data_IF_928360092126
#
_entry.id   IF_928360092126
#
_cell.length_a   1.000
_cell.length_b   1.000
_cell.length_c   1.000
_cell.angle_alpha   90.00
_cell.angle_beta   90.00
_cell.angle_gamma   90.00
#
_symmetry.space_group_name_H-M   'P 1'
#
loop_
_entity.id
_entity.type
_entity.pdbx_description
1 polymer ?
#
# COMPACT_ATOMS: atom_id res chain seq x y z
N UNK A 1 -3.79 12.23 -36.13
CA UNK A 1 -4.36 12.10 -34.75
C UNK A 1 -4.92 11.14 -34.41
N UNK A 2 -4.56 10.66 -33.38
CA UNK A 2 -5.25 9.08 -32.94
C UNK A 2 -6.55 9.79 -32.17
N UNK A 3 -7.72 9.04 -32.06
CA UNK A 3 -8.78 9.18 -31.74
C UNK A 3 -8.67 8.73 -29.91
N UNK A 4 -8.87 9.73 -28.95
CA UNK A 4 -8.84 9.10 -27.85
C UNK A 4 -9.59 8.32 -26.84
N UNK A 5 -9.73 6.96 -27.62
CA UNK A 5 -10.50 5.63 -27.38
C UNK A 5 -8.94 4.80 -27.01
N UNK A 6 -8.19 5.01 -28.23
CA UNK A 6 -7.23 4.30 -27.98
C UNK A 6 -5.61 4.93 -26.94
N UNK A 7 -5.68 5.54 -26.59
CA UNK A 7 -4.83 5.36 -24.76
C UNK A 7 -5.14 4.56 -23.79
N UNK A 8 -3.73 4.08 -23.32
CA UNK A 8 -3.79 2.94 -22.30
C UNK A 8 -4.17 3.99 -21.16
N UNK A 9 -5.12 3.15 -20.32
CA UNK A 9 -5.35 4.52 -19.22
C UNK A 9 -4.11 4.57 -18.05
N UNK A 10 -3.93 6.12 -18.01
CA UNK A 10 -2.99 6.03 -17.26
C UNK A 10 -2.53 5.69 -15.77
N UNK A 11 -1.52 5.35 -15.48
CA UNK A 11 -1.27 4.99 -14.11
C UNK A 11 -1.46 5.72 -13.31
N UNK A 12 -2.10 5.44 -11.99
CA UNK A 12 -2.23 6.20 -10.95
C UNK A 12 -3.60 6.97 -10.85
N UNK A 13 -4.52 6.65 -11.80
CA UNK A 13 -6.05 6.93 -11.34
C UNK A 13 -7.07 6.13 -10.88
N UNK A 14 -7.44 6.47 -9.94
CA UNK A 14 -7.79 6.34 -8.65
C UNK A 14 -9.32 6.29 -9.19
N UNK A 15 -10.08 5.17 -9.03
CA UNK A 15 -11.33 5.26 -9.54
C UNK A 15 -11.78 4.64 -7.89
N UNK A 16 -13.25 5.02 -7.91
CA UNK A 16 -13.49 4.55 -6.15
C UNK A 16 -14.47 3.66 -6.52
N UNK A 17 -14.43 2.90 -7.87
CA UNK A 17 -15.93 1.88 -7.73
C UNK A 17 -15.51 1.12 -6.98
N UNK A 18 -14.84 0.58 -6.47
CA UNK A 18 -14.16 -0.99 -6.00
C UNK A 18 -14.67 -2.39 -6.43
N UNK A 19 -14.98 -1.76 -8.23
CA UNK A 19 -15.46 -2.93 -9.61
C UNK A 19 -14.37 -3.85 -9.41
N UNK A 20 -13.29 -3.56 -9.45
CA UNK A 20 -12.61 -4.10 -10.50
C UNK A 20 -11.82 -5.78 -9.64
N UNK A 21 -12.53 -6.67 -10.18
CA UNK A 21 -12.49 -7.67 -9.37
C UNK A 21 -11.36 -9.06 -10.03
N UNK A 22 -10.96 -8.85 -11.10
CA UNK A 22 -10.05 -9.51 -11.29
C UNK A 22 -9.08 -9.42 -10.94
N UNK A 23 -8.00 -10.75 -10.47
CA UNK A 23 -7.05 -11.01 -9.52
C UNK A 23 -5.72 -10.57 -10.49
N UNK A 24 -5.90 -9.98 -11.66
CA UNK A 24 -4.75 -9.31 -12.53
C UNK A 24 -3.28 -8.80 -11.67
N UNK A 25 -2.62 -9.71 -11.98
CA UNK A 25 -1.05 -9.00 -11.17
C UNK A 25 -0.37 -9.98 -9.94
N UNK A 26 -1.02 -11.71 -9.97
CA UNK A 26 -0.61 -12.13 -8.58
C UNK A 26 0.48 -12.69 -9.10
N UNK A 27 0.41 -13.66 -10.03
CA UNK A 27 1.61 -14.32 -10.58
C UNK A 27 2.71 -13.84 -11.16
N UNK A 28 2.09 -12.11 -11.62
CA UNK A 28 2.84 -11.44 -11.77
C UNK A 28 4.15 -10.89 -10.85
N UNK A 29 3.11 -10.60 -10.00
CA UNK A 29 4.19 -10.08 -8.80
C UNK A 29 4.95 -11.04 -8.52
N UNK A 30 4.40 -12.13 -8.06
CA UNK A 30 5.16 -13.72 -7.41
C UNK A 30 6.69 -13.39 -8.17
N UNK A 31 6.49 -13.73 -9.47
CA UNK A 31 7.56 -13.31 -9.93
C UNK A 31 8.52 -11.96 -10.35
N UNK A 32 7.77 -11.36 -9.81
CA UNK A 32 8.65 -9.82 -9.89
C UNK A 32 9.68 -10.03 -8.49
N UNK A 33 8.86 -11.11 -7.51
CA UNK A 33 9.31 -11.17 -5.88
C UNK A 33 10.30 -12.19 -5.69
N UNK A 34 10.07 -13.13 -6.67
CA UNK A 34 11.23 -13.99 -6.57
C UNK A 34 12.68 -14.24 -7.37
N UNK A 35 12.16 -13.20 -8.28
CA UNK A 35 13.25 -12.21 -9.50
C UNK A 35 14.05 -11.78 -8.13
N UNK A 36 13.88 -10.96 -7.35
CA UNK A 36 14.63 -10.30 -6.33
C UNK A 36 14.72 -10.98 -5.68
N UNK A 37 13.84 -11.79 -4.55
CA UNK A 37 14.98 -12.46 -3.71
C UNK A 37 15.75 -13.39 -4.45
N UNK A 38 16.05 -13.94 -5.25
CA UNK A 38 17.05 -15.02 -5.92
C UNK A 38 18.34 -14.02 -6.12
N UNK A 39 17.95 -12.70 -5.69
CA UNK A 39 19.29 -11.60 -6.23
C UNK A 39 19.49 -11.27 -4.64
N UNK A 40 18.87 -12.01 -3.59
CA UNK A 40 19.02 -11.75 -2.07
C UNK A 40 18.38 -10.23 -1.74
N UNK A 41 17.66 -9.77 -2.58
CA UNK A 41 17.06 -8.27 -2.06
C UNK A 41 15.65 -8.65 -1.35
N UNK A 42 15.52 -8.77 -0.50
CA UNK A 42 14.08 -8.66 0.82
C UNK A 42 13.47 -7.38 0.07
N UNK A 43 11.93 -7.89 -0.21
CA UNK A 43 10.60 -6.99 -0.73
C UNK A 43 9.38 -7.66 -0.12
N UNK A 44 8.42 -6.42 -0.08
CA UNK A 44 7.16 -6.62 0.24
C UNK A 44 6.28 -6.04 -0.62
N UNK A 45 5.01 -6.48 -0.25
CA UNK A 45 4.06 -5.49 -1.04
C UNK A 45 3.10 -4.80 -0.26
N UNK A 46 3.34 -3.15 -0.23
CA UNK A 46 2.80 -2.52 0.43
C UNK A 46 1.79 -1.17 -0.72
N UNK A 47 1.39 -0.46 -0.25
CA UNK A 47 0.30 0.65 -0.23
C UNK A 47 -1.00 0.34 -0.72
N UNK A 48 -1.90 0.76 -2.11
CA UNK A 48 -3.19 0.47 -1.86
C UNK A 48 -3.27 -0.74 -2.47
N UNK A 49 -2.63 -1.95 -2.95
CA UNK A 49 -3.03 -2.85 -3.10
C UNK A 49 -2.66 -4.08 -1.72
N UNK A 50 -2.13 -3.47 -0.44
CA UNK A 50 -1.80 -4.29 0.65
C UNK A 50 -3.44 -3.99 0.73
N UNK A 51 -4.06 -2.33 0.76
CA UNK A 51 -5.01 -2.72 1.31
C UNK A 51 -6.10 -3.53 0.22
N UNK A 52 -5.88 -4.30 -0.89
CA UNK A 52 -6.43 -5.15 -1.60
C UNK A 52 -6.41 -6.76 -0.23
N UNK A 53 -5.36 -7.32 -0.06
CA UNK A 53 -5.03 -8.08 0.37
C UNK A 53 -6.01 -8.03 2.43
N UNK A 54 -5.82 -6.25 2.19
CA UNK A 54 -7.03 -6.15 3.66
C UNK A 54 -8.17 -6.20 3.01
N UNK A 55 -8.60 -5.74 2.06
CA UNK A 55 -10.18 -5.54 1.39
C UNK A 55 -10.32 -4.63 0.46
N UNK A 56 -9.53 -3.39 -0.47
CA UNK A 56 -10.11 -2.35 -1.20
C UNK A 56 -8.59 -2.59 -2.75
N UNK A 57 -9.45 -1.87 -3.38
CA UNK A 57 -8.46 -2.16 -4.61
C UNK A 57 -7.80 -1.22 -5.20
N UNK A 58 -6.19 -1.31 -5.39
CA UNK A 58 -5.88 -1.11 -6.56
C UNK A 58 -3.96 -0.83 -6.76
N UNK A 59 -3.30 -0.80 -7.71
CA UNK A 59 -1.69 -0.88 -7.71
C UNK A 59 -0.96 -1.49 -7.21
N UNK A 60 0.50 -2.23 -7.82
CA UNK A 60 1.51 -2.60 -6.79
C UNK A 60 2.61 -1.89 -6.73
N UNK A 61 2.74 -1.60 -5.06
CA UNK A 61 4.02 -0.92 -4.56
C UNK A 61 4.86 -2.19 -4.11
N UNK A 62 5.79 -2.14 -4.81
CA UNK A 62 7.13 -3.12 -3.55
C UNK A 62 7.98 -1.95 -2.69
N UNK A 63 7.77 -2.52 -1.00
CA UNK A 63 9.16 -1.78 -0.48
C UNK A 63 10.12 -2.88 -0.69
N UNK A 64 11.29 -1.75 -0.96
CA UNK A 64 12.58 -2.34 -0.89
C UNK A 64 13.14 -1.74 0.20
N UNK A 65 14.76 -2.15 0.62
CA UNK A 65 15.49 -1.40 1.94
C UNK A 65 16.17 -0.57 0.91
N UNK A 66 16.45 0.69 1.67
CA UNK A 66 16.86 1.75 1.03
C UNK A 66 18.56 1.32 0.09
N UNK A 67 18.96 0.89 0.96
CA UNK A 67 20.76 0.19 0.72
C UNK A 67 20.57 -0.68 -0.73
N UNK A 68 19.59 -1.50 -1.20
CA UNK A 68 19.33 -2.07 -2.05
C UNK A 68 18.17 -1.68 -3.08
N UNK A 69 17.79 -0.64 -2.96
CA UNK A 69 16.86 -0.28 -3.89
C UNK A 69 17.87 0.09 -5.83
N UNK A 70 18.98 0.21 -5.67
CA UNK A 70 19.81 0.51 -7.14
C UNK A 70 20.17 -0.88 -7.00
N UNK A 71 20.39 -1.80 -6.93
CA UNK A 71 20.59 -3.37 -6.70
C UNK A 71 19.34 -3.55 -7.28
N UNK A 72 18.13 -3.34 -6.58
CA UNK A 72 16.78 -3.59 -7.63
C UNK A 72 16.29 -3.56 -8.94
N UNK A 73 17.21 -2.28 -9.35
CA UNK A 73 16.58 -1.64 -9.99
C UNK A 73 17.33 -2.44 -11.35
N UNK A 74 18.37 -2.61 -10.67
CA UNK A 74 19.78 -3.34 -12.11
C UNK A 74 19.20 -4.83 -11.99
N UNK A 75 18.77 -5.34 -10.96
CA UNK A 75 18.28 -6.81 -11.00
C UNK A 75 17.28 -6.94 -12.23
N UNK A 76 16.15 -5.80 -12.31
CA UNK A 76 15.26 -5.98 -12.99
C UNK A 76 15.49 -5.47 -14.61
N UNK A 77 16.79 -5.15 -14.67
CA UNK A 77 17.02 -4.70 -16.25
C UNK A 77 18.08 -4.94 -16.46
N UNK A 78 18.87 -6.20 -16.07
CA UNK A 78 19.54 -6.89 -16.37
C UNK A 78 19.50 -8.06 -17.87
N UNK A 79 20.56 -8.35 -18.28
CA UNK A 79 19.73 -8.94 -19.37
C UNK A 79 18.94 -10.29 -19.30
N UNK A 80 18.92 -10.86 -18.17
CA UNK A 80 18.02 -11.53 -17.90
C UNK A 80 16.46 -11.22 -17.20
N UNK A 81 16.91 -9.92 -16.62
CA UNK A 81 15.09 -9.61 -16.32
C UNK A 81 14.46 -8.57 -17.26
N UNK A 82 15.45 -8.11 -18.11
CA UNK A 82 15.50 -7.11 -19.23
C UNK A 82 14.97 -7.26 -20.34
N UNK A 83 14.87 -8.37 -20.90
CA UNK A 83 13.87 -8.85 -21.64
C UNK A 83 12.09 -8.50 -21.33
N UNK A 84 12.57 -9.18 -20.05
CA UNK A 84 11.00 -8.99 -19.08
C UNK A 84 10.37 -7.38 -18.89
N UNK A 85 11.04 -6.60 -18.25
CA UNK A 85 10.78 -5.78 -17.34
C UNK A 85 11.58 -4.32 -18.41
N UNK A 86 10.60 -3.36 -18.48
CA UNK A 86 11.45 -2.01 -18.77
C UNK A 86 10.69 -0.85 -17.64
N UNK A 87 11.23 -0.23 -17.77
CA UNK A 87 11.36 1.12 -17.15
C UNK A 87 9.61 2.22 -17.69
N UNK A 88 8.88 2.27 -17.15
CA UNK A 88 8.01 2.79 -17.56
C UNK A 88 7.77 4.67 -16.84
N UNK A 89 7.03 5.13 -17.85
CA UNK A 89 6.44 6.51 -17.15
C UNK A 89 5.42 6.33 -15.36
N UNK A 90 6.07 6.89 -14.08
CA UNK A 90 5.45 6.85 -13.27
C UNK A 90 4.29 8.19 -12.98
N UNK A 91 3.58 7.05 -12.06
CA UNK A 91 2.17 7.92 -11.73
C UNK A 91 2.51 9.58 -11.83
N UNK A 92 1.10 10.42 -12.00
CA UNK A 92 1.28 11.90 -11.78
C UNK A 92 1.66 12.35 -10.50
N UNK A 93 2.27 13.06 -10.39
CA UNK A 93 2.44 13.83 -8.88
C UNK A 93 0.96 13.91 -8.02
N UNK A 94 0.95 13.08 -6.86
CA UNK A 94 -0.86 13.56 -6.25
C UNK A 94 -0.08 13.96 -4.71
N UNK A 95 -1.10 14.76 -4.40
CA UNK A 95 -0.34 15.55 -3.20
C UNK A 95 -0.76 14.45 -2.05
N UNK A 96 0.68 14.61 -0.91
CA UNK A 96 0.85 13.80 -0.34
C UNK A 96 1.17 12.41 -0.47
N UNK A 97 2.02 12.09 -1.90
CA UNK A 97 2.37 11.12 -2.38
C UNK A 97 3.52 11.39 -2.89
N UNK A 98 4.98 10.49 -2.45
CA UNK A 98 6.10 10.85 -3.15
C UNK A 98 6.08 9.67 -4.84
N UNK A 99 4.77 8.89 -4.97
CA UNK A 99 4.79 7.69 -5.93
C UNK A 99 5.92 8.21 -6.98
N UNK A 100 5.55 9.21 -7.65
CA UNK A 100 5.73 9.59 -9.02
C UNK A 100 7.13 9.99 -9.08
N UNK A 101 7.56 10.18 -7.83
CA UNK A 101 9.40 10.17 -7.70
C UNK A 101 10.36 8.73 -7.97
N UNK A 102 9.42 7.67 -7.86
CA UNK A 102 10.49 6.42 -7.42
C UNK A 102 10.11 5.70 -8.89
N UNK A 103 11.05 4.77 -9.05
CA UNK A 103 11.32 3.60 -10.52
C UNK A 103 9.81 2.93 -10.62
N UNK A 104 9.31 3.34 -11.74
CA UNK A 104 8.15 2.81 -12.14
C UNK A 104 8.43 1.37 -13.25
N UNK A 105 7.93 0.26 -13.05
CA UNK A 105 8.12 -1.01 -14.29
C UNK A 105 7.31 -1.51 -14.63
N UNK A 106 7.26 -1.69 -16.15
CA UNK A 106 6.08 -2.18 -16.21
C UNK A 106 6.79 -4.03 -17.37
N UNK A 107 6.08 -5.00 -17.32
CA UNK A 107 6.15 -6.23 -17.89
C UNK A 107 5.62 -5.94 -19.09
N UNK A 108 6.76 -6.47 -20.34
CA UNK A 108 7.05 -5.99 -21.65
C UNK A 108 5.72 -6.66 -22.08
N UNK A 109 4.76 -6.31 -23.01
CA UNK A 109 3.35 -7.00 -23.43
C UNK A 109 2.34 -7.46 -22.73
N UNK A 110 2.26 -7.20 -21.61
CA UNK A 110 1.57 -7.10 -20.30
C UNK A 110 0.41 -5.72 -19.56
N UNK A 111 -0.59 -5.48 -19.26
CA UNK A 111 -1.02 -4.01 -18.73
C UNK A 111 -0.86 -4.45 -17.18
N UNK A 112 0.26 -4.61 -16.72
CA UNK A 112 0.87 -4.37 -15.32
C UNK A 112 2.06 -4.05 -15.06
N UNK A 113 2.41 -2.87 -14.12
CA UNK A 113 2.79 -1.94 -13.49
C UNK A 113 3.10 -2.38 -12.06
N UNK A 114 4.28 -2.29 -11.80
CA UNK A 114 5.05 -1.73 -9.87
C UNK A 114 5.87 -0.71 -10.16
N UNK A 115 5.54 -0.29 -8.69
CA UNK A 115 6.74 0.56 -8.32
C UNK A 115 7.76 -0.15 -7.26
N UNK A 116 9.01 0.56 -7.23
CA UNK A 116 9.47 0.18 -6.18
C UNK A 116 10.46 1.39 -5.26
N UNK A 117 9.19 1.50 -4.09
CA UNK A 117 9.44 2.29 -2.81
C UNK A 117 10.34 1.80 -2.08
N UNK A 118 11.39 2.93 -1.73
CA UNK A 118 12.04 2.48 -0.69
C UNK A 118 11.72 2.77 0.75
N UNK A 119 12.12 1.36 1.95
CA UNK A 119 11.69 1.09 3.13
C UNK A 119 11.63 2.94 3.76
N UNK A 120 12.22 3.58 4.08
CA UNK A 120 12.06 4.78 4.53
C UNK A 120 11.25 5.69 4.10
N UNK A 121 10.42 5.73 3.00
CA UNK A 121 9.37 6.40 2.65
C UNK A 121 7.66 5.58 3.06
N UNK A 122 8.02 4.25 3.11
CA UNK A 122 6.56 3.60 3.69
C UNK A 122 6.84 2.86 5.22
N UNK A 123 8.03 3.21 6.13
CA UNK A 123 8.41 2.98 7.07
C UNK A 123 8.00 1.22 7.59
N UNK A 124 8.27 0.71 5.92
CA UNK A 124 8.35 -0.82 6.35
C UNK A 124 9.87 -1.55 6.01
N UNK A 125 10.20 -2.23 7.10
CA UNK A 125 11.70 -2.75 6.63
C UNK A 125 11.29 -4.43 5.96
N UNK A 126 11.42 -4.34 4.50
CA UNK A 126 11.22 -5.85 4.30
C UNK A 126 11.96 -7.30 4.79
N UNK A 127 13.03 -6.45 5.53
CA UNK A 127 14.56 -7.22 5.68
C UNK A 127 13.77 -8.21 7.03
N UNK A 128 13.33 -7.61 7.88
CA UNK A 128 12.97 -7.35 8.75
C UNK A 128 11.48 -8.17 9.25
N UNK A 129 12.03 -9.84 9.76
CA UNK A 129 10.72 -10.53 9.84
C UNK A 129 9.12 -10.71 9.94
N UNK A 130 9.36 -10.25 11.29
CA UNK A 130 8.08 -9.32 11.86
C UNK A 130 7.16 -8.21 11.33
N UNK A 131 8.38 -7.72 10.02
CA UNK A 131 7.34 -6.95 9.10
C UNK A 131 6.57 -7.10 7.83
N UNK A 132 6.94 -8.57 7.42
CA UNK A 132 6.58 -8.87 6.50
C UNK A 132 5.60 -10.70 6.84
N UNK A 133 4.36 -10.62 6.24
CA UNK A 133 3.65 -11.81 6.15
C UNK A 133 3.39 -12.19 4.69
N UNK A 134 2.95 -13.55 4.53
CA UNK A 134 3.04 -14.56 3.44
C UNK A 134 1.41 -14.39 3.25
N UNK A 135 0.66 -13.86 2.14
CA UNK A 135 -1.19 -14.33 2.05
C UNK A 135 -0.59 -15.87 1.48
N UNK A 136 -1.83 -16.36 1.96
CA UNK A 136 -1.91 -17.62 1.39
C UNK A 136 -1.51 -18.41 0.26
N UNK A 137 -1.45 -17.64 -1.12
CA UNK A 137 -0.43 -17.35 -2.91
C UNK A 137 0.89 -17.49 -2.20
N UNK A 138 1.45 -17.00 -1.08
CA UNK A 138 2.96 -17.00 -1.22
C UNK A 138 3.41 -15.27 -1.30
N UNK A 139 2.31 -14.37 -1.72
CA UNK A 139 3.03 -13.01 -1.89
C UNK A 139 3.33 -12.66 -0.28
N UNK A 140 4.55 -11.84 -0.51
CA UNK A 140 4.73 -11.21 0.69
C UNK A 140 4.06 -9.73 0.72
N UNK A 141 3.66 -9.71 1.67
CA UNK A 141 2.95 -8.51 2.39
C UNK A 141 3.34 -7.77 3.52
N UNK A 142 3.70 -6.31 4.11
CA UNK A 142 3.63 -5.89 5.29
C UNK A 142 2.72 -6.37 6.28
N UNK A 143 3.00 -6.89 7.49
CA UNK A 143 2.46 -7.19 8.40
C UNK A 143 1.23 -6.55 8.57
N UNK A 144 -0.18 -6.92 9.29
CA UNK A 144 -0.96 -6.60 9.80
C UNK A 144 -0.53 -4.95 10.76
N UNK A 145 0.11 -5.15 11.71
CA UNK A 145 0.70 -4.55 12.49
C UNK A 145 1.45 -3.25 11.55
N UNK A 146 2.75 -3.54 10.99
CA UNK A 146 3.45 -2.78 10.24
C UNK A 146 3.10 -1.73 9.52
N UNK A 147 2.02 -2.31 8.38
CA UNK A 147 0.90 -1.90 7.86
C UNK A 147 0.42 -0.63 8.50
N UNK A 148 -0.31 -1.12 9.53
CA UNK A 148 -1.10 -0.13 10.57
C UNK A 148 0.14 1.30 10.73
N UNK A 149 0.93 0.85 10.99
CA UNK A 149 2.29 1.68 11.74
C UNK A 149 2.48 2.68 10.13
N UNK A 150 2.95 2.42 9.26
CA UNK A 150 3.34 2.87 8.00
C UNK A 150 2.00 3.72 8.11
N UNK A 151 0.40 3.43 7.55
CA UNK A 151 -0.79 4.25 7.33
C UNK A 151 -0.66 5.77 7.96
N UNK A 152 -0.53 5.18 9.08
CA UNK A 152 -0.74 6.33 10.68
C UNK A 152 0.75 7.65 10.21
N UNK A 153 1.65 7.18 9.97
CA UNK A 153 2.56 7.95 9.87
C UNK A 153 2.74 8.46 8.50
N UNK A 154 2.34 7.96 7.28
CA UNK A 154 1.63 8.76 5.88
C UNK A 154 0.47 9.29 6.04
N UNK A 155 -0.23 9.45 7.32
CA UNK A 155 -1.54 10.18 7.54
C UNK A 155 -2.59 10.09 6.82
N UNK A 156 -2.01 8.86 5.73
CA UNK A 156 -3.77 8.55 4.63
C UNK A 156 -4.83 8.05 5.25
N UNK A 157 -5.86 9.33 5.76
CA UNK A 157 -6.91 9.31 6.52
C UNK A 157 -8.13 8.32 5.61
N UNK A 158 -7.96 8.29 4.29
CA UNK A 158 -8.64 7.18 3.52
C UNK A 158 -8.58 5.54 3.89
N UNK A 159 -6.95 5.69 3.70
CA UNK A 159 -6.70 4.71 4.01
C UNK A 159 -6.35 3.91 4.91
N UNK A 160 -6.27 4.60 5.98
CA UNK A 160 -6.84 4.29 7.70
C UNK A 160 -8.07 4.00 7.94
N UNK A 161 -8.91 4.32 6.84
CA UNK A 161 -10.52 3.78 7.17
C UNK A 161 -10.65 2.73 6.77
N UNK A 162 -10.20 2.48 5.29
CA UNK A 162 -10.64 1.55 4.06
C UNK A 162 -9.96 0.83 4.81
N UNK A 163 -8.36 0.38 5.40
CA UNK A 163 -7.53 -0.71 6.09
C UNK A 163 -8.82 -0.62 7.77
N UNK A 164 -9.19 -0.14 8.73
CA UNK A 164 -9.79 -0.76 9.72
C UNK A 164 -10.95 -0.93 9.36
N UNK A 165 -11.93 -0.82 8.61
CA UNK A 165 -13.02 -1.28 7.85
C UNK A 165 -12.87 -2.26 7.12
N UNK A 166 -12.06 -2.88 6.86
CA UNK A 166 -11.56 -3.84 5.89
C UNK A 166 -11.12 -5.35 6.25
N UNK A 167 -10.51 -4.97 7.57
CA UNK A 167 -10.26 -5.84 9.06
C UNK A 167 -10.80 -5.48 9.95
N UNK A 168 -12.22 -5.08 9.82
CA UNK A 168 -12.87 -5.03 11.13
C UNK A 168 -11.96 -4.58 12.25
N UNK A 169 -10.79 -3.92 12.68
CA UNK A 169 -9.95 -3.13 13.45
C UNK A 169 -10.81 -2.63 14.25
N UNK A 170 -10.84 -2.21 15.63
CA UNK A 170 -10.87 -1.72 17.19
C UNK A 170 -9.88 -0.71 17.48
N UNK A 171 -10.23 0.25 18.17
CA UNK A 171 -9.59 0.99 19.33
C UNK A 171 -9.09 0.03 20.37
N UNK A 172 -9.27 -1.09 21.18
CA UNK A 172 -8.78 -1.82 21.82
C UNK A 172 -7.47 -2.93 21.30
N UNK A 173 -7.81 -3.02 19.55
CA UNK A 173 -6.83 -3.76 18.91
C UNK A 173 -5.41 -3.06 18.79
N UNK A 174 -5.94 -1.50 18.55
CA UNK A 174 -4.67 -0.52 18.14
C UNK A 174 -3.63 -0.37 19.45
N UNK A 175 -4.53 -0.05 20.46
CA UNK A 175 -3.79 0.22 21.61
C UNK A 175 -3.07 -0.79 22.22
N UNK A 176 -3.17 -2.71 21.60
CA UNK A 176 -2.59 -3.67 22.20
C UNK A 176 -1.55 -3.93 21.21
N UNK A 177 -1.43 -3.68 19.87
CA UNK A 177 -0.59 -3.70 18.80
C UNK A 177 0.04 -2.74 17.70
N UNK A 178 -0.07 -1.35 18.31
CA UNK A 178 0.58 -0.51 17.48
C UNK A 178 1.94 0.27 17.99
N UNK A 179 2.13 0.34 18.99
CA UNK A 179 2.57 0.61 20.11
C UNK A 179 2.80 2.31 19.75
N UNK A 180 2.23 3.12 19.81
CA UNK A 180 1.99 4.42 20.05
C UNK A 180 2.55 4.91 20.30
N UNK A 181 3.15 5.39 21.52
CA UNK A 181 4.34 5.70 22.25
C UNK A 181 5.64 5.90 21.59
N UNK A 182 6.00 4.62 20.90
CA UNK A 182 7.16 4.66 20.14
C UNK A 182 7.24 4.94 18.70
N UNK A 183 5.54 4.52 18.22
CA UNK A 183 5.59 5.52 17.00
C UNK A 183 5.24 6.14 16.63
N UNK A 184 5.07 7.17 18.00
CA UNK A 184 5.15 9.31 18.17
C UNK A 184 6.21 9.62 17.98
N UNK A 185 7.18 8.77 19.01
CA UNK A 185 8.67 9.04 18.91
C UNK A 185 8.81 9.24 17.52
N UNK A 186 9.23 7.63 16.95
CA UNK A 186 9.70 7.58 15.30
C UNK A 186 9.22 8.83 14.38
N UNK A 187 8.02 9.22 14.69
CA UNK A 187 6.54 10.30 13.48
C UNK A 187 7.71 11.23 13.71
N UNK A 188 8.46 11.58 14.27
CA UNK A 188 9.28 12.98 14.23
C UNK A 188 10.38 13.22 12.94
N UNK A 189 11.10 12.03 13.42
CA UNK A 189 12.34 12.32 12.45
C UNK A 189 11.17 11.80 10.72
N UNK A 190 10.43 10.82 10.42
CA UNK A 190 9.65 10.71 8.92
C UNK A 190 9.19 11.67 8.45
N UNK A 191 8.48 12.49 9.76
CA UNK A 191 7.27 13.52 9.29
C UNK A 191 8.46 14.64 8.53
N UNK A 192 9.81 15.32 9.40
CA UNK A 192 10.83 16.19 8.53
C UNK A 192 11.28 16.05 7.61
N UNK A 193 11.50 14.39 7.96
CA UNK A 193 12.27 14.03 6.38
C UNK A 193 11.29 14.12 4.88
N UNK A 194 9.71 13.90 5.64
CA UNK A 194 9.16 14.28 4.68
C UNK A 194 8.80 15.20 4.01
N UNK A 195 8.62 16.03 4.72
CA UNK A 195 8.59 17.68 4.64
C UNK A 195 9.59 18.13 4.27
N UNK A 196 10.79 17.73 4.36
CA UNK A 196 12.02 18.62 3.58
C UNK A 196 11.80 18.47 1.97
N UNK A 197 11.46 16.92 1.54
CA UNK A 197 11.21 16.62 0.23
C UNK A 197 10.04 17.57 -0.19
N UNK A 198 8.95 17.63 0.39
CA UNK A 198 7.40 18.46 -0.02
C UNK A 198 7.56 19.61 -0.15
N UNK A 199 8.22 20.67 0.14
CA UNK A 199 8.98 21.85 0.03
C UNK A 199 9.65 22.06 -1.42
N UNK A 200 10.53 21.18 -1.56
CA UNK A 200 11.22 21.13 -2.63
C UNK A 200 10.54 20.90 -3.84
N UNK A 201 9.53 19.81 -3.85
CA UNK A 201 8.59 19.48 -5.31
C UNK A 201 7.67 20.19 -5.54
N UNK A 202 6.79 20.67 -4.93
CA UNK A 202 5.90 21.33 -5.07
C UNK A 202 5.25 22.63 -4.12
N UNK A 203 5.91 22.90 -3.63
CA UNK A 203 5.45 23.93 -2.65
C UNK A 203 4.27 23.63 -1.87
N UNK A 204 3.46 22.44 -1.47
CA UNK A 204 2.08 22.01 -1.36
C UNK A 204 2.03 20.94 0.25
N UNK A 205 1.39 21.09 1.18
CA UNK A 205 1.03 20.62 2.81
C UNK A 205 2.13 19.24 2.95
N UNK A 206 2.92 20.23 4.18
CA UNK A 206 3.52 19.16 4.76
C UNK A 206 2.57 18.31 5.71
N UNK A 207 2.97 17.33 6.00
CA UNK A 207 2.39 16.54 7.16
C UNK A 207 1.99 17.02 8.39
N UNK A 208 1.09 16.72 9.59
CA UNK A 208 1.19 17.09 11.02
C UNK A 208 1.66 16.90 11.70
N UNK A 209 3.04 17.59 12.31
CA UNK A 209 4.08 16.87 13.10
C UNK A 209 3.33 16.62 14.28
N UNK A 210 2.23 17.63 15.08
CA UNK A 210 1.78 17.75 16.04
C UNK A 210 0.38 16.85 16.05
N UNK A 211 0.31 15.92 15.23
CA UNK A 211 -1.03 15.10 15.34
C UNK A 211 -0.65 13.92 16.09
N UNK A 212 -1.73 13.63 17.20
CA UNK A 212 -1.13 11.83 17.78
C UNK A 212 -1.80 11.28 17.05
N UNK A 213 -1.00 10.44 16.71
CA UNK A 213 -1.61 8.65 15.98
C UNK A 213 -2.43 8.10 17.08
N UNK A 214 -2.42 8.19 18.50
CA UNK A 214 -3.38 6.75 19.07
C UNK A 214 -5.00 7.95 18.49
N UNK A 215 -4.83 9.31 18.71
CA UNK A 215 -6.58 9.83 18.44
C UNK A 215 -6.94 9.89 17.39
N UNK A 216 -6.01 9.97 16.30
CA UNK A 216 -5.99 9.80 14.87
C UNK A 216 -6.78 7.91 14.95
N UNK A 217 -5.99 7.00 15.23
CA UNK A 217 -6.39 5.91 15.36
C UNK A 217 -7.79 5.46 15.93
N UNK A 218 -7.98 6.34 17.10
CA UNK A 218 -9.16 5.74 18.12
C UNK A 218 -10.44 6.71 17.48
N UNK A 219 -10.28 7.84 17.07
CA UNK A 219 -11.04 8.70 16.20
C UNK A 219 -12.01 7.93 15.08
N UNK A 220 -10.82 6.90 14.01
CA UNK A 220 -11.36 6.42 12.74
C UNK A 220 -11.58 4.91 13.40
N UNK A 221 -11.36 4.11 14.17
CA UNK A 221 -11.24 2.97 15.00
C UNK A 221 -12.49 2.85 15.67
N UNK A 222 -13.12 4.19 16.12
CA UNK A 222 -14.45 4.39 17.00
C UNK A 222 -15.42 3.37 16.25
N UNK A 223 -16.68 2.82 16.57
CA UNK A 223 -18.14 2.52 16.41
C UNK A 223 -18.59 3.13 15.47
N UNK A 224 -19.12 4.44 16.53
CA UNK A 224 -19.42 5.73 15.47
C UNK A 224 -19.30 6.54 14.43
N UNK A 225 -17.69 5.80 14.38
CA UNK A 225 -16.75 6.15 13.10
C UNK A 225 -17.37 5.07 12.08
N UNK A 226 -17.09 4.08 12.42
CA UNK A 226 -17.00 2.45 11.47
C UNK A 226 -18.62 2.94 11.25
N UNK A 227 -19.82 3.03 11.79
CA UNK A 227 -21.25 3.04 11.07
C UNK A 227 -21.48 4.21 10.55
N UNK A 228 -20.70 5.52 10.42
CA UNK A 228 -20.98 6.73 9.90
C UNK A 228 -20.30 6.35 8.36
N UNK A 229 -19.67 5.42 7.82
CA UNK A 229 -18.72 4.90 6.78
C UNK A 229 -19.95 4.18 6.56
N UNK A 230 -20.95 3.20 6.61
CA UNK A 230 -21.49 2.09 6.10
C UNK A 230 -22.62 3.32 5.29
N UNK A 231 -22.13 2.49 3.51
CA UNK A 231 -23.35 3.46 3.10
C UNK A 231 -24.52 2.93 3.37
N UNK A 232 -25.72 4.15 3.04
CA UNK A 232 -27.09 3.79 3.88
C UNK A 232 -27.52 2.28 2.71
N UNK A 233 -27.34 2.21 1.83
CA UNK A 233 -27.58 0.33 0.62
C UNK A 233 -27.05 -0.38 1.66
N UNK A 234 -26.28 -0.24 2.29
CA UNK A 234 -25.52 -1.50 2.82
C UNK A 234 -25.96 -1.46 4.74
N UNK A 235 -26.82 -0.33 5.27
CA UNK A 235 -26.91 -1.03 6.35
C UNK A 235 -27.67 -2.21 6.79
N UNK A 236 -27.54 -2.76 7.60
CA UNK A 236 -27.97 -3.81 8.31
C UNK A 236 -27.52 -5.03 7.46
N UNK A 237 -26.85 -5.17 6.72
CA UNK A 237 -26.03 -6.05 5.64
C UNK A 237 -24.09 -6.16 6.27
N UNK A 238 -23.55 -5.04 6.60
CA UNK A 238 -22.27 -5.28 6.81
C UNK A 238 -21.91 -4.85 7.91
N UNK A 239 -20.93 -5.25 8.60
CA UNK A 239 -20.30 -4.71 10.04
C UNK A 239 -19.55 -3.48 9.82
N UNK A 240 -19.03 -3.40 9.11
CA UNK A 240 -18.51 -2.16 8.32
C UNK A 240 -18.40 -1.64 6.79
N UNK A 241 -18.00 -0.69 6.33
CA UNK A 241 -18.01 -0.29 4.82
C UNK A 241 -17.79 -1.46 4.25
N UNK A 242 -16.61 -2.18 4.42
CA UNK A 242 -16.56 -3.44 3.59
C UNK A 242 -16.76 -4.84 3.68
N UNK A 243 -17.30 -5.06 5.32
CA UNK A 243 -17.05 -6.34 5.56
C UNK A 243 -18.88 -6.62 5.65
N UNK A 244 -18.74 -7.46 5.37
CA UNK A 244 -20.30 -8.48 5.31
C UNK A 244 -20.37 -8.90 6.42
N UNK A 245 -21.63 -9.17 7.14
CA UNK A 245 -22.38 -10.06 8.19
C UNK A 245 -22.22 -11.21 7.64
N UNK A 246 -22.94 -11.78 6.44
CA UNK A 246 -22.74 -12.84 6.15
C UNK A 246 -21.50 -13.66 5.64
N UNK A 247 -20.17 -13.01 5.56
CA UNK A 247 -19.07 -13.43 5.11
C UNK A 247 -17.97 -12.56 6.80
N UNK A 248 -17.98 -13.37 7.61
CA UNK A 248 -17.28 -12.47 8.93
C UNK A 248 -16.02 -13.26 9.13
N UNK A 249 -15.55 -14.19 8.20
CA UNK A 249 -14.25 -14.40 8.14
C UNK A 249 -13.06 -13.28 7.98
N UNK A 250 -11.87 -13.77 8.38
CA UNK A 250 -10.83 -12.73 7.97
C UNK A 250 -10.66 -12.56 6.74
N UNK A 251 -10.39 -11.73 5.63
CA UNK A 251 -10.00 -11.45 4.54
C UNK A 251 -8.90 -11.86 4.16
N UNK A 252 -8.02 -12.18 4.57
CA UNK A 252 -6.76 -12.71 4.80
C UNK A 252 -6.63 -14.16 3.98
N UNK A 253 -7.69 -15.33 5.35
CA UNK A 253 -7.99 -16.07 5.16
C UNK A 253 -8.73 -16.81 3.39
N UNK A 254 -9.24 -16.40 2.86
CA UNK A 254 -10.24 -15.82 1.67
C UNK A 254 -9.48 -16.81 0.28
N UNK A 255 -9.82 -18.04 -0.05
CA UNK A 255 -8.92 -18.05 -1.66
C UNK A 255 -9.78 -17.17 -2.42
N UNK A 256 -8.96 -16.06 -2.80
CA UNK A 256 -9.25 -15.54 -3.89
C UNK A 256 -8.85 -16.03 -5.55
N UNK A 257 -9.78 -15.83 -6.10
CA UNK A 257 -9.30 -16.31 -7.27
C UNK A 257 -8.12 -15.51 -7.88
N UNK A 258 -7.18 -16.34 -8.64
CA UNK A 258 -6.03 -15.69 -9.63
C UNK A 258 -6.17 -15.35 -11.17
#
# INVERSE_FOLDING_TARGET
MLSPVDQPPLPGLRDFSGKDTSPQGVNEILEVVDHLASGNIPSCVIGVKALRYYGAAREWDLCIPDDKLEEACHVLLSTAGGDKYEVAQGPHPVPWSRRHTFTCFRLKGYNFWFILVPSSDCFVDPSTASHVEKSRNGVPYASLVQFSRSLLLQQMVADISDFIDGMDLTVDWGTQNIGFEALQKDSACFIERRNEHATVDSGRYGFLSSQSLEQLWNEMASKEAKERRIEPMKQGRYFTRWRRIKSPEDPRTKDRPV
#
